data_IF_432071288706
#
_entry.id   IF_432071288706
#
_cell.length_a   1.000
_cell.length_b   1.000
_cell.length_c   1.000
_cell.angle_alpha   90.00
_cell.angle_beta   90.00
_cell.angle_gamma   90.00
#
_symmetry.space_group_name_H-M   'P 1'
#
loop_
_entity.id
_entity.type
_entity.pdbx_description
1 polymer ?
#
# COMPACT_ATOMS: atom_id res chain seq x y z
N UNK A 1 11.87 35.00 13.73
CA UNK A 1 12.04 33.81 13.14
C UNK A 1 10.37 33.24 12.38
N UNK A 2 10.12 33.47 11.47
CA UNK A 2 8.78 32.88 10.90
C UNK A 2 9.09 31.63 10.02
N UNK A 3 8.66 30.64 10.29
CA UNK A 3 8.47 29.49 9.16
C UNK A 3 7.90 29.48 8.01
N UNK A 4 8.35 29.18 7.11
CA UNK A 4 8.38 29.49 5.69
C UNK A 4 7.48 27.69 5.32
N UNK A 5 6.56 27.64 5.75
CA UNK A 5 5.56 26.71 5.28
C UNK A 5 5.23 26.68 3.89
N UNK A 6 6.42 26.88 2.93
CA UNK A 6 5.73 26.60 1.43
C UNK A 6 5.13 25.68 0.90
N UNK A 7 3.58 25.59 1.17
CA UNK A 7 2.77 24.34 0.64
C UNK A 7 3.50 24.13 -1.04
N UNK A 8 3.92 23.12 -1.07
CA UNK A 8 4.06 22.34 -2.63
C UNK A 8 3.26 23.11 -3.81
N UNK A 9 3.73 23.53 -4.77
CA UNK A 9 2.48 23.99 -5.75
C UNK A 9 2.20 22.47 -6.27
N UNK A 10 0.65 22.68 -6.68
CA UNK A 10 -0.09 21.91 -7.25
C UNK A 10 0.42 21.06 -8.67
N UNK A 11 1.46 21.55 -9.58
CA UNK A 11 1.71 21.24 -10.66
C UNK A 11 3.73 20.66 -10.28
N UNK A 12 3.93 20.40 -8.71
CA UNK A 12 5.24 19.95 -8.67
C UNK A 12 5.47 18.32 -9.13
N UNK A 13 6.04 18.28 -9.55
CA UNK A 13 7.13 16.56 -9.94
C UNK A 13 7.50 16.25 -9.00
N UNK A 14 6.01 15.28 -8.70
CA UNK A 14 6.64 13.97 -7.32
C UNK A 14 7.44 12.73 -7.77
N UNK A 15 8.23 12.22 -7.09
CA UNK A 15 9.40 11.09 -7.55
C UNK A 15 9.13 9.84 -6.51
N UNK A 16 8.58 8.98 -7.15
CA UNK A 16 8.66 7.61 -6.70
C UNK A 16 9.77 6.44 -6.69
N UNK A 17 10.08 5.72 -6.20
CA UNK A 17 10.40 4.39 -6.18
C UNK A 17 10.11 3.26 -5.79
N UNK A 18 10.14 1.98 -6.37
CA UNK A 18 10.27 0.62 -6.20
C UNK A 18 10.87 -0.02 -5.11
N UNK A 19 10.23 0.15 -3.59
CA UNK A 19 11.10 -1.02 -2.70
C UNK A 19 11.73 -2.08 -3.17
N UNK A 20 12.90 -2.64 -3.47
CA UNK A 20 13.37 -4.09 -3.42
C UNK A 20 13.30 -4.70 -2.14
N UNK A 21 12.15 -4.85 -2.21
CA UNK A 21 11.39 -5.52 -1.07
C UNK A 21 11.80 -7.39 -1.57
N UNK A 22 12.36 -7.38 -2.52
CA UNK A 22 12.74 -9.40 -2.99
C UNK A 22 13.61 -9.35 -3.76
N UNK A 23 14.45 -10.29 -3.20
CA UNK A 23 15.59 -10.79 -4.30
C UNK A 23 15.72 -10.90 -5.68
N UNK A 24 16.77 -10.28 -6.05
CA UNK A 24 17.10 -10.19 -7.75
C UNK A 24 16.53 -8.49 -7.70
N UNK A 25 15.60 -8.15 -6.92
CA UNK A 25 15.07 -6.48 -7.19
C UNK A 25 14.38 -6.53 -8.12
N UNK A 26 14.00 -5.48 -9.18
CA UNK A 26 12.73 -5.64 -10.04
C UNK A 26 13.17 -5.94 -11.73
N UNK A 27 14.58 -6.62 -11.62
CA UNK A 27 15.15 -7.10 -12.84
C UNK A 27 15.39 -8.63 -13.03
N UNK A 28 15.05 -8.86 -13.77
CA UNK A 28 15.17 -10.35 -14.34
C UNK A 28 16.11 -10.81 -15.22
N UNK A 29 17.38 -10.65 -14.29
CA UNK A 29 18.74 -11.21 -15.27
C UNK A 29 19.44 -11.86 -14.26
N UNK A 30 20.56 -12.64 -15.26
CA UNK A 30 21.91 -13.31 -14.49
C UNK A 30 22.90 -12.76 -14.26
N UNK A 31 23.00 -10.96 -14.03
CA UNK A 31 23.56 -10.35 -13.79
C UNK A 31 23.95 -10.06 -12.22
N UNK A 32 25.13 -10.02 -11.83
CA UNK A 32 24.70 -10.03 -10.25
C UNK A 32 24.20 -8.66 -10.21
N UNK A 33 23.30 -8.80 -9.49
CA UNK A 33 22.53 -7.42 -8.45
C UNK A 33 22.98 -6.85 -7.51
N UNK A 34 23.09 -5.41 -7.15
CA UNK A 34 23.78 -4.44 -6.31
C UNK A 34 22.56 -4.25 -5.17
N UNK A 35 21.12 -4.84 -5.12
CA UNK A 35 20.08 -4.60 -4.79
C UNK A 35 19.96 -5.79 -3.79
N UNK A 36 19.70 -5.85 -2.53
CA UNK A 36 19.07 -6.65 -1.33
C UNK A 36 17.85 -6.35 -0.68
N UNK A 37 17.32 -7.26 -0.72
CA UNK A 37 15.56 -7.44 -0.16
C UNK A 37 15.61 -7.75 1.20
N UNK A 38 17.14 -7.52 2.00
CA UNK A 38 17.27 -7.74 3.69
C UNK A 38 16.24 -5.91 4.02
N UNK A 39 15.76 -6.23 5.48
CA UNK A 39 15.43 -4.75 5.80
C UNK A 39 16.61 -3.77 5.93
N UNK A 40 17.77 -3.83 6.48
CA UNK A 40 18.51 -2.98 6.77
C UNK A 40 19.03 -2.46 5.60
N UNK A 41 19.23 -2.83 4.77
CA UNK A 41 19.03 -2.39 3.01
C UNK A 41 18.58 -1.42 2.20
N UNK A 42 17.34 -1.94 3.01
CA UNK A 42 15.91 -1.29 2.40
C UNK A 42 15.75 0.10 3.02
N UNK A 43 15.97 0.14 4.48
CA UNK A 43 16.21 1.14 5.18
C UNK A 43 17.24 2.17 4.51
N UNK A 44 18.51 1.83 4.25
CA UNK A 44 19.50 2.71 3.91
C UNK A 44 18.93 3.28 2.39
N UNK A 45 17.81 2.50 1.77
CA UNK A 45 17.93 2.85 0.48
C UNK A 45 16.62 3.96 0.85
N UNK A 46 16.03 3.54 1.37
CA UNK A 46 14.32 4.52 1.69
C UNK A 46 15.18 6.10 2.55
N UNK A 47 16.04 6.24 3.47
CA UNK A 47 16.90 7.04 3.49
C UNK A 47 17.63 8.07 2.77
N UNK A 48 18.42 7.36 1.73
CA UNK A 48 18.96 7.64 0.89
C UNK A 48 17.80 8.47 -0.77
N UNK A 49 16.94 7.96 -0.36
CA UNK A 49 15.85 8.54 -1.34
C UNK A 49 15.12 9.69 -0.76
N UNK A 50 15.09 9.54 0.19
CA UNK A 50 13.88 11.14 0.75
C UNK A 50 15.31 12.36 1.17
N UNK A 51 16.16 11.97 1.76
CA UNK A 51 17.24 13.07 1.02
C UNK A 51 17.65 13.54 -0.29
N UNK A 52 17.10 12.91 -1.20
CA UNK A 52 17.55 13.40 -2.76
C UNK A 52 16.42 13.46 -3.13
N UNK A 53 15.33 13.97 -2.22
CA UNK A 53 13.73 14.34 -3.07
C UNK A 53 13.48 13.47 -3.73
N UNK A 54 12.67 12.06 -3.18
CA UNK A 54 11.60 11.50 -3.35
C UNK A 54 10.91 11.41 -2.45
N UNK A 55 9.54 11.28 -2.92
CA UNK A 55 8.25 11.65 -2.01
C UNK A 55 7.86 10.35 -1.41
N UNK A 56 7.90 9.10 -3.00
CA UNK A 56 7.27 8.14 -2.13
C UNK A 56 8.35 6.72 -2.39
N UNK A 57 7.73 5.72 -1.82
CA UNK A 57 8.25 4.55 -1.85
C UNK A 57 6.83 3.38 -1.99
N UNK A 58 6.69 2.84 -2.94
CA UNK A 58 6.07 1.78 -3.16
C UNK A 58 6.44 0.49 -2.77
N UNK A 59 6.52 -0.47 -1.97
CA UNK A 59 6.21 -2.20 -1.33
C UNK A 59 5.65 -3.22 -2.49
N UNK A 60 6.08 -3.70 -3.04
CA UNK A 60 5.43 -4.94 -4.05
C UNK A 60 4.42 -5.43 -3.40
N UNK A 61 3.47 -6.14 -3.75
CA UNK A 61 3.32 -7.56 -2.58
C UNK A 61 2.96 -8.65 -3.70
N UNK A 62 3.74 -9.53 -3.14
CA UNK A 62 3.82 -10.75 -3.34
C UNK A 62 4.50 -11.88 -1.99
N UNK A 63 3.85 -12.83 -2.12
CA UNK A 63 3.28 -13.93 -1.24
C UNK A 63 4.60 -15.08 -1.87
N UNK A 64 4.02 -15.50 -2.58
CA UNK A 64 5.05 -16.84 -3.62
C UNK A 64 6.41 -16.31 -4.63
N UNK A 65 7.45 -17.14 -4.22
CA UNK A 65 8.54 -16.99 -5.58
C UNK A 65 8.65 -16.91 -6.92
N UNK A 66 8.76 -16.05 -7.73
CA UNK A 66 8.64 -16.09 -9.35
C UNK A 66 9.65 -15.00 -9.61
N UNK A 67 9.97 -15.67 -11.35
CA UNK A 67 10.99 -14.86 -12.10
C UNK A 67 12.36 -14.84 -11.83
N UNK A 68 12.53 -16.06 -11.13
CA UNK A 68 13.93 -15.93 -10.24
C UNK A 68 14.21 -14.64 -8.75
N UNK A 69 12.79 -14.58 -8.08
CA UNK A 69 13.22 -14.46 -6.79
C UNK A 69 12.88 -14.73 -5.71
N UNK A 70 13.49 -15.60 -5.17
CA UNK A 70 13.30 -16.29 -4.37
C UNK A 70 12.93 -15.94 -2.79
N UNK A 71 13.25 -14.73 -2.51
CA UNK A 71 13.42 -14.42 -1.06
C UNK A 71 12.18 -12.71 -0.96
N UNK A 72 11.11 -13.03 -0.34
CA UNK A 72 10.12 -11.94 -0.38
C UNK A 72 9.90 -11.51 0.72
N UNK A 73 9.71 -10.45 1.13
CA UNK A 73 8.77 -9.74 1.92
C UNK A 73 7.11 -9.37 2.21
N UNK A 74 6.55 -9.60 3.37
CA UNK A 74 5.12 -8.56 2.95
C UNK A 74 4.93 -7.58 3.16
N UNK A 75 4.28 -7.09 2.26
CA UNK A 75 4.14 -5.82 1.67
C UNK A 75 3.96 -4.43 2.57
N UNK A 76 2.79 -5.13 3.85
CA UNK A 76 2.28 -4.38 4.47
C UNK A 76 3.91 -3.95 5.91
N UNK A 77 3.97 -5.32 6.57
CA UNK A 77 5.30 -4.91 7.44
C UNK A 77 6.63 -4.12 7.36
N UNK A 78 6.65 -4.56 5.87
CA UNK A 78 7.87 -4.23 5.71
C UNK A 78 8.00 -2.38 5.36
N UNK A 79 6.97 -2.32 4.75
CA UNK A 79 6.56 -0.42 4.61
C UNK A 79 6.08 0.13 6.15
N UNK A 80 5.69 -0.53 7.25
CA UNK A 80 5.42 0.13 8.45
C UNK A 80 7.06 0.25 8.51
N UNK A 81 7.86 -0.57 8.48
CA UNK A 81 9.28 -0.27 9.11
C UNK A 81 10.22 0.42 8.51
N UNK A 82 9.69 0.24 7.27
CA UNK A 82 10.55 2.15 5.99
C UNK A 82 9.89 3.05 6.88
N UNK A 83 8.55 3.23 7.21
CA UNK A 83 7.83 4.50 7.34
C UNK A 83 8.56 4.79 8.68
N UNK A 84 8.77 3.80 9.93
CA UNK A 84 9.18 3.85 11.31
C UNK A 84 10.56 4.73 11.17
N UNK A 85 11.47 4.17 10.38
CA UNK A 85 12.80 4.51 9.80
C UNK A 85 13.32 5.55 8.62
N UNK A 86 12.11 6.24 8.47
CA UNK A 86 12.20 7.72 7.60
C UNK A 86 11.75 8.44 8.01
N UNK A 87 11.50 10.00 7.82
CA UNK A 87 10.73 11.32 8.63
C UNK A 87 9.74 11.90 7.47
N UNK A 88 9.99 11.72 6.32
CA UNK A 88 9.42 12.15 5.06
C UNK A 88 8.81 11.32 4.15
N UNK A 89 9.82 10.40 4.00
CA UNK A 89 9.00 9.16 2.79
C UNK A 89 7.79 8.52 3.16
N UNK A 90 6.74 9.12 2.20
CA UNK A 90 5.46 8.35 1.96
C UNK A 90 5.92 6.76 1.35
N UNK A 91 4.93 6.08 2.16
CA UNK A 91 4.78 4.34 2.04
C UNK A 91 4.14 4.09 1.90
N UNK A 92 4.14 3.29 0.32
CA UNK A 92 2.76 2.49 -0.18
C UNK A 92 3.08 1.21 -0.18
N UNK A 93 2.07 0.59 0.85
CA UNK A 93 2.22 -1.11 0.93
C UNK A 93 1.00 -1.29 -0.50
N UNK A 94 1.60 -2.15 -0.89
CA UNK A 94 0.48 -2.98 -1.94
C UNK A 94 -0.06 -3.92 -0.88
N UNK A 95 -1.36 -4.47 -2.00
CA UNK A 95 -1.91 -5.64 -0.71
C UNK A 95 -3.34 -6.21 -2.18
N UNK A 96 -3.37 -7.70 -1.89
CA UNK A 96 -4.62 -8.17 -2.48
C UNK A 96 -6.08 -7.84 -2.01
N UNK A 97 -7.28 -7.46 -2.29
CA UNK A 97 -8.11 -8.20 -1.76
C UNK A 97 -8.03 -9.76 -1.86
N UNK A 98 -8.99 -10.43 -1.29
CA UNK A 98 -9.18 -11.44 -0.78
C UNK A 98 -8.11 -12.81 -0.29
N UNK A 99 -7.33 -11.49 -0.20
CA UNK A 99 -6.11 -12.32 1.11
C UNK A 99 -5.86 -11.29 1.89
N UNK A 100 -6.73 -10.11 2.33
CA UNK A 100 -6.92 -9.38 3.24
C UNK A 100 -8.47 -9.23 3.61
N UNK A 101 -8.60 -9.46 4.57
CA UNK A 101 -10.32 -8.69 5.76
C UNK A 101 -9.54 -7.06 4.94
N UNK A 102 -11.04 -6.02 4.76
CA UNK A 102 -10.76 -5.29 4.47
C UNK A 102 -11.02 -4.26 5.70
N UNK A 103 -12.00 -4.74 6.84
CA UNK A 103 -11.54 -3.97 8.36
C UNK A 103 -10.46 -4.29 8.84
N UNK A 104 -9.68 -5.51 8.61
CA UNK A 104 -8.23 -5.72 9.44
C UNK A 104 -7.18 -4.74 8.63
N UNK A 105 -7.54 -4.66 7.22
CA UNK A 105 -6.68 -3.92 6.70
C UNK A 105 -6.68 -1.84 6.90
N UNK A 106 -7.80 -1.96 6.87
CA UNK A 106 -8.42 -0.26 7.58
C UNK A 106 -7.55 -0.22 8.54
N UNK A 107 -8.22 -1.33 9.59
CA UNK A 107 -7.58 -0.50 11.16
C UNK A 107 -5.73 -0.88 11.12
N UNK A 108 -5.08 -1.37 10.10
CA UNK A 108 -3.73 -1.20 9.88
C UNK A 108 -3.58 0.06 9.26
N UNK A 109 -3.73 0.41 8.27
CA UNK A 109 -3.88 1.30 7.65
C UNK A 109 -3.77 2.71 9.15
N UNK A 110 -4.83 3.17 9.69
CA UNK A 110 -4.79 3.82 10.86
C UNK A 110 -4.01 3.80 11.49
N UNK A 111 -3.39 2.50 12.15
CA UNK A 111 -2.14 2.42 12.94
C UNK A 111 -0.88 2.96 12.39
N UNK A 112 -0.88 3.00 11.29
CA UNK A 112 0.38 3.35 10.63
C UNK A 112 0.46 5.02 10.15
N UNK A 113 -0.83 5.31 10.29
CA UNK A 113 -0.90 6.54 9.89
C UNK A 113 -0.44 7.23 11.18
N UNK A 114 -1.02 6.71 12.20
CA UNK A 114 -0.66 7.39 13.44
C UNK A 114 0.66 7.17 13.79
N UNK A 115 1.29 5.79 13.84
CA UNK A 115 2.58 6.01 13.47
C UNK A 115 3.76 6.87 12.80
N UNK A 116 3.14 6.81 11.57
CA UNK A 116 3.82 7.87 11.05
C UNK A 116 3.81 9.39 10.35
N UNK A 117 2.94 9.62 11.25
CA UNK A 117 2.33 11.19 10.76
C UNK A 117 1.70 11.40 9.47
N UNK A 118 0.64 10.15 9.77
CA UNK A 118 0.32 10.92 8.04
C UNK A 118 0.69 10.20 6.92
N UNK A 119 1.90 9.47 6.48
CA UNK A 119 2.69 9.14 5.76
C UNK A 119 2.55 7.34 5.21
N UNK A 120 1.87 6.99 6.20
CA UNK A 120 1.15 5.41 5.09
C UNK A 120 -0.03 5.37 4.18
N UNK A 121 0.05 4.84 3.09
CA UNK A 121 -0.63 4.54 2.37
C UNK A 121 -1.37 2.99 1.65
N UNK A 122 -1.67 2.76 0.98
CA UNK A 122 -2.17 1.24 0.16
C UNK A 122 -2.84 1.33 -1.44
N UNK A 123 -1.96 0.54 -1.92
CA UNK A 123 -1.77 0.43 -3.58
C UNK A 123 -2.99 -1.21 -3.48
N UNK A 124 -4.15 -0.89 -4.05
CA UNK A 124 -4.62 -2.00 -3.76
C UNK A 124 -4.50 -2.38 -5.15
N UNK A 125 -4.51 -3.74 -5.24
CA UNK A 125 -4.08 -4.29 -7.16
C UNK A 125 -4.90 -5.98 -6.72
N UNK A 126 -5.79 -6.18 -7.81
CA UNK A 126 -6.56 -7.33 -7.76
C UNK A 126 -6.11 -8.68 -7.58
N UNK A 127 -4.96 -8.96 -7.75
CA UNK A 127 -4.46 -10.02 -7.60
C UNK A 127 -4.56 -11.05 -9.45
N UNK A 128 -3.15 -11.14 -9.32
CA UNK A 128 -3.01 -11.82 -10.80
C UNK A 128 -2.43 -12.93 -10.85
N UNK A 129 -1.49 -13.70 -9.58
CA UNK A 129 -1.21 -14.88 -9.53
C UNK A 129 -1.84 -16.04 -8.72
N UNK A 130 -2.74 -16.64 -9.55
CA UNK A 130 -3.57 -17.76 -9.24
C UNK A 130 -3.11 -18.48 -8.33
N UNK A 131 -1.59 -18.97 -7.94
CA UNK A 131 -0.97 -20.37 -7.13
C UNK A 131 -1.10 -19.27 -5.73
N UNK A 132 -0.96 -17.97 -5.40
CA UNK A 132 -1.06 -17.46 -4.46
C UNK A 132 -2.35 -17.50 -3.59
N UNK A 133 -3.36 -17.32 -4.55
CA UNK A 133 -4.62 -17.13 -3.54
C UNK A 133 -4.73 -19.14 -3.05
N UNK A 134 -4.48 -19.95 -5.00
CA UNK A 134 -5.03 -21.33 -4.24
C UNK A 134 -4.27 -22.08 -3.27
N UNK A 135 -2.42 -21.46 -3.21
CA UNK A 135 -1.86 -21.78 -2.03
C UNK A 135 -2.07 -21.47 -0.71
N UNK A 136 -2.77 -20.45 -0.15
CA UNK A 136 -3.33 -19.82 0.92
C UNK A 136 -4.64 -20.65 0.85
N UNK A 137 -5.48 -21.41 -0.16
CA UNK A 137 -6.78 -22.07 0.54
C UNK A 137 -8.03 -20.65 -0.07
N UNK A 138 -7.60 -20.02 -0.64
CA UNK A 138 -8.60 -18.61 -0.98
C UNK A 138 -9.20 -18.95 -2.22
N UNK A 139 -10.47 -18.55 -2.68
CA UNK A 139 -11.03 -19.21 -3.93
C UNK A 139 -9.80 -18.12 -5.18
N UNK A 140 -9.92 -18.82 -6.24
CA UNK A 140 -9.63 -18.30 -7.42
C UNK A 140 -11.10 -17.27 -7.98
N UNK A 141 -10.96 -16.03 -8.14
CA UNK A 141 -12.45 -15.29 -8.88
C UNK A 141 -11.72 -15.28 -10.52
N UNK A 142 -12.63 -14.97 -11.13
CA UNK A 142 -12.59 -14.74 -12.61
C UNK A 142 -12.29 -13.51 -12.57
N UNK A 143 -11.29 -12.67 -14.02
CA UNK A 143 -11.10 -11.77 -13.85
C UNK A 143 -11.59 -10.31 -13.57
N UNK A 144 -12.70 -10.35 -14.29
CA UNK A 144 -14.04 -9.52 -13.97
C UNK A 144 -14.76 -9.68 -12.64
N UNK A 145 -14.60 -10.69 -11.77
CA UNK A 145 -15.00 -11.01 -10.22
C UNK A 145 -14.48 -10.42 -9.68
N UNK A 146 -12.70 -10.58 -9.94
CA UNK A 146 -11.58 -10.02 -9.49
C UNK A 146 -11.92 -8.18 -8.92
N UNK A 147 -12.09 -7.76 -10.17
CA UNK A 147 -12.66 -6.45 -10.24
C UNK A 147 -13.95 -5.68 -9.20
N UNK A 148 -14.90 -6.69 -9.42
CA UNK A 148 -15.90 -6.50 -8.74
C UNK A 148 -15.27 -6.40 -7.14
N UNK A 149 -14.41 -7.68 -7.09
CA UNK A 149 -14.42 -7.68 -5.41
C UNK A 149 -13.41 -6.38 -4.87
N UNK A 150 -12.48 -6.16 -5.38
CA UNK A 150 -11.39 -4.66 -5.58
C UNK A 150 -12.60 -3.49 -5.38
N UNK A 151 -13.18 -3.25 -6.44
CA UNK A 151 -14.12 -2.05 -5.86
C UNK A 151 -14.99 -2.00 -4.29
N UNK A 152 -15.51 -3.27 -4.39
CA UNK A 152 -16.40 -3.87 -3.27
C UNK A 152 -15.49 -3.12 -1.81
N UNK A 153 -13.79 -3.73 -2.05
CA UNK A 153 -13.37 -3.75 -0.99
C UNK A 153 -12.73 -2.27 -0.77
N UNK A 154 -12.64 -1.67 -1.67
CA UNK A 154 -12.14 -0.01 -1.48
C UNK A 154 -13.21 0.54 -1.29
N UNK A 155 -14.36 0.60 -1.69
CA UNK A 155 -15.72 1.07 -0.94
C UNK A 155 -15.90 0.53 0.90
N UNK A 156 -15.47 -1.00 1.58
CA UNK A 156 -15.19 -0.91 2.63
C UNK A 156 -14.59 -0.55 3.67
N UNK A 157 -13.36 -0.05 2.68
CA UNK A 157 -12.34 0.12 3.21
C UNK A 157 -12.39 1.73 3.17
N UNK A 158 -12.96 3.08 2.64
CA UNK A 158 -13.63 4.41 2.85
C UNK A 158 -13.87 4.36 3.47
N UNK A 159 -15.75 3.77 3.62
CA UNK A 159 -16.94 3.70 4.38
C UNK A 159 -16.38 3.89 5.98
N UNK A 160 -15.27 2.83 6.55
CA UNK A 160 -14.60 2.41 7.54
C UNK A 160 -13.89 3.64 7.83
N UNK A 161 -13.08 4.18 6.94
CA UNK A 161 -12.44 5.54 7.71
C UNK A 161 -13.40 6.69 7.88
N UNK A 162 -14.42 6.88 7.02
CA UNK A 162 -15.56 8.01 6.93
C UNK A 162 -16.56 8.10 8.03
N UNK A 163 -16.98 6.81 7.94
CA UNK A 163 -18.31 6.84 8.68
C UNK A 163 -18.31 6.10 9.96
N UNK A 164 -19.25 6.47 11.01
CA UNK A 164 -19.46 6.30 11.98
C UNK A 164 -20.79 5.22 11.90
N UNK A 165 -20.51 3.93 13.21
CA UNK A 165 -21.74 2.65 12.71
C UNK A 165 -21.92 2.50 11.51
N UNK A 166 -20.22 1.93 10.88
CA UNK A 166 -20.60 1.53 9.42
C UNK A 166 -21.47 0.16 9.43
N UNK A 167 -22.13 0.25 8.10
CA UNK A 167 -22.63 -1.17 7.49
C UNK A 167 -22.09 -1.50 6.26
N UNK A 168 -22.28 -2.26 5.54
CA UNK A 168 -21.49 -2.91 4.42
C UNK A 168 -22.43 -4.20 4.13
N UNK A 169 -23.64 -4.47 3.09
CA UNK A 169 -23.86 -6.04 3.20
C UNK A 169 -23.78 -6.33 1.44
N UNK A 170 -22.59 -6.08 1.24
CA UNK A 170 -22.30 -6.73 -0.38
C UNK A 170 -21.96 -8.47 -0.58
N UNK A 171 -21.51 -8.48 -2.05
CA UNK A 171 -20.74 -9.99 -2.70
C UNK A 171 -20.49 -10.69 -1.61
N UNK A 172 -19.24 -9.88 -1.08
CA UNK A 172 -17.92 -10.24 -0.84
C UNK A 172 -17.95 -10.15 0.66
N UNK A 173 -17.99 -8.85 1.06
CA UNK A 173 -17.88 -8.50 2.07
C UNK A 173 -19.12 -8.05 3.05
N UNK A 174 -19.27 -8.40 4.50
CA UNK A 174 -20.21 -8.03 5.28
C UNK A 174 -19.43 -6.64 6.64
N UNK A 175 -20.13 -5.98 6.71
CA UNK A 175 -19.65 -5.12 8.21
C UNK A 175 -20.85 -5.26 8.64
N UNK A 176 -21.06 -4.75 9.74
CA UNK A 176 -22.17 -4.98 10.97
C UNK A 176 -22.42 -3.85 11.78
N UNK A 177 -22.40 -2.62 11.72
CA UNK A 177 -22.68 -1.85 12.67
C UNK A 177 -21.24 -1.26 13.33
N UNK A 178 -20.34 -0.61 12.43
CA UNK A 178 -18.61 -1.03 13.21
C UNK A 178 -18.55 0.36 13.02
N UNK A 179 -17.75 0.85 14.10
CA UNK A 179 -17.03 1.87 14.13
C UNK A 179 -14.96 1.64 14.57
N UNK A 180 -14.60 1.87 13.38
CA UNK A 180 -13.08 2.18 13.63
C UNK A 180 -12.75 3.25 14.72
N UNK A 181 -11.71 2.84 15.72
CA UNK A 181 -10.95 3.97 16.52
C UNK A 181 -9.73 3.29 16.73
N UNK A 182 -8.81 4.50 16.93
CA UNK A 182 -8.81 5.86 16.94
C UNK A 182 -9.49 6.43 15.12
N UNK A 183 -9.19 7.57 14.75
CA UNK A 183 -9.76 7.76 13.39
C UNK A 183 -8.29 8.26 12.58
N UNK A 184 -8.24 7.75 11.42
CA UNK A 184 -7.05 8.25 10.53
C UNK A 184 -6.65 9.30 11.13
N UNK A 185 -5.52 10.46 11.31
CA UNK A 185 -5.09 11.68 11.64
C UNK A 185 -5.18 11.90 9.89
N UNK A 186 -4.79 11.42 9.00
CA UNK A 186 -5.27 12.16 7.79
C UNK A 186 -5.77 11.18 6.90
N UNK A 187 -7.01 11.51 6.40
CA UNK A 187 -7.95 10.31 5.34
C UNK A 187 -7.04 10.21 4.50
N UNK A 188 -6.74 8.71 4.54
CA UNK A 188 -5.82 7.31 3.52
C UNK A 188 -6.88 7.48 1.99
N UNK A 189 -7.71 8.46 1.81
CA UNK A 189 -8.35 8.26 0.73
C UNK A 189 -7.18 9.42 -0.44
N UNK A 190 -6.79 8.35 -1.44
CA UNK A 190 -6.06 8.82 -2.20
C UNK A 190 -6.33 10.25 -3.03
N UNK A 191 -5.82 11.34 -2.74
CA UNK A 191 -6.49 12.24 -3.38
C UNK A 191 -6.75 11.54 -4.98
N UNK A 192 -8.21 12.16 -5.45
CA UNK A 192 -8.24 11.42 -6.90
C UNK A 192 -8.50 12.82 -7.06
N UNK A 193 -7.77 13.28 -8.21
CA UNK A 193 -7.95 14.33 -9.07
C UNK A 193 -8.72 13.68 -9.87
N UNK A 194 -10.50 14.01 -9.95
CA UNK A 194 -11.44 14.44 -10.83
C UNK A 194 -10.78 15.03 -11.97
N UNK A 195 -10.77 14.11 -13.31
CA UNK A 195 -10.15 14.43 -14.84
C UNK A 195 -11.52 15.04 -14.79
N UNK A 196 -12.04 16.21 -15.07
CA UNK A 196 -12.60 16.94 -15.85
C UNK A 196 -12.46 16.79 -17.67
N UNK A 197 -12.93 15.53 -17.83
CA UNK A 197 -13.16 15.20 -18.62
C UNK A 197 -14.64 14.40 -18.68
N UNK A 198 -15.75 14.94 -18.69
CA UNK A 198 -17.06 14.26 -19.00
C UNK A 198 -17.66 15.91 -19.36
N UNK A 199 -18.03 16.49 -21.07
CA UNK A 199 -19.28 16.93 -21.34
C UNK A 199 -20.27 15.77 -21.64
#
# INVERSE_FOLDING_TARGET
MTENTATASPDALSFAYWVPNVSGGLVTSDIEQRTHFDFDFNVRVAQLAERNGFDYALSQVRYAASYGADQQHESTSFSLGLLLATERLKVIAAVHPGLWHPGVLAKWIITADHMSHGRAAVNVVSGWLKDEFVGFGEPWLEHGERYRRTEEFIRVLRGLWTEKEFTHLGDFYRIHDFTLKPRPSTCPVARTRRSSWAQ
#
